data_IF_244971718707
#
_entry.id   IF_244971718707
#
_cell.length_a   1.000
_cell.length_b   1.000
_cell.length_c   1.000
_cell.angle_alpha   90.00
_cell.angle_beta   90.00
_cell.angle_gamma   90.00
#
_symmetry.space_group_name_H-M   'P 1'
#
loop_
_entity.id
_entity.type
_entity.pdbx_description
1 polymer ?
#
# COMPACT_ATOMS: atom_id res chain seq x y z
N UNK A 1 11.73 -33.90 -8.47
CA UNK A 1 11.96 -33.24 -9.24
C UNK A 1 10.35 -33.02 -9.53
N UNK A 2 9.75 -32.00 -7.90
CA UNK A 2 8.56 -31.29 -7.72
C UNK A 2 8.81 -29.73 -8.59
N UNK A 3 7.63 -30.31 -9.64
CA UNK A 3 7.83 -28.45 -9.77
C UNK A 3 6.71 -27.71 -8.90
N UNK A 4 7.47 -26.46 -8.79
CA UNK A 4 6.89 -25.30 -7.96
C UNK A 4 5.86 -24.58 -8.85
N UNK A 5 4.58 -24.77 -7.76
CA UNK A 5 3.59 -24.26 -8.10
C UNK A 5 3.94 -22.65 -8.73
N UNK A 6 3.66 -22.59 -9.82
CA UNK A 6 3.87 -20.79 -10.09
C UNK A 6 2.64 -20.04 -9.71
N UNK A 7 2.82 -19.81 -8.54
CA UNK A 7 1.28 -19.21 -7.58
C UNK A 7 1.14 -17.57 -7.63
N UNK A 8 1.75 -16.86 -8.75
CA UNK A 8 1.80 -15.64 -9.67
C UNK A 8 0.68 -15.37 -10.29
N UNK A 9 -1.05 -15.89 -9.56
CA UNK A 9 -1.65 -15.76 -9.81
C UNK A 9 -2.05 -14.24 -9.16
N UNK A 10 -2.43 -13.24 -10.03
CA UNK A 10 -3.29 -11.63 -9.50
C UNK A 10 -4.05 -12.13 -8.42
N UNK A 11 -3.80 -11.29 -7.02
CA UNK A 11 -5.42 -11.65 -6.45
C UNK A 11 -6.57 -11.38 -6.76
N UNK A 12 -6.98 -12.70 -7.01
CA UNK A 12 -8.72 -12.22 -7.63
C UNK A 12 -9.70 -11.66 -6.87
N UNK A 13 -10.06 -10.51 -7.73
CA UNK A 13 -11.28 -9.95 -6.96
C UNK A 13 -12.02 -10.92 -6.51
N UNK A 14 -12.26 -11.33 -5.18
CA UNK A 14 -13.38 -11.59 -4.98
C UNK A 14 -14.82 -11.13 -5.33
N UNK A 15 -15.88 -11.48 -5.48
CA UNK A 15 -17.57 -11.08 -6.35
C UNK A 15 -17.21 -9.59 -5.58
N UNK A 16 -16.50 -8.58 -6.45
CA UNK A 16 -17.00 -7.53 -6.16
C UNK A 16 -18.26 -7.09 -7.26
N UNK A 17 -18.59 -5.64 -6.85
CA UNK A 17 -19.61 -5.34 -7.74
C UNK A 17 -18.79 -4.77 -8.78
N UNK A 18 -19.47 -4.99 -10.17
CA UNK A 18 -18.89 -5.03 -11.51
C UNK A 18 -18.42 -3.51 -11.67
N UNK A 19 -19.21 -2.56 -11.07
CA UNK A 19 -18.45 -0.82 -10.74
C UNK A 19 -17.43 -0.33 -10.52
N UNK A 20 -17.61 -1.52 -9.38
CA UNK A 20 -16.16 -1.55 -8.75
C UNK A 20 -14.95 -2.15 -9.66
N UNK A 21 -14.87 -3.54 -10.13
CA UNK A 21 -13.89 -3.64 -10.81
C UNK A 21 -13.71 -3.11 -12.06
N UNK A 22 -14.78 -2.65 -12.82
CA UNK A 22 -14.70 -1.23 -13.68
C UNK A 22 -13.66 -0.48 -13.34
N UNK A 23 -13.57 0.11 -12.42
CA UNK A 23 -12.88 1.13 -11.89
C UNK A 23 -11.55 1.08 -11.54
N UNK A 24 -11.29 -0.06 -10.92
CA UNK A 24 -9.88 -0.79 -10.86
C UNK A 24 -9.13 -1.29 -11.70
N UNK A 25 -9.89 -1.60 -12.44
CA UNK A 25 -9.35 -2.41 -13.89
C UNK A 25 -9.26 -1.35 -14.72
N UNK A 26 -9.89 0.03 -14.89
CA UNK A 26 -9.44 0.86 -16.03
C UNK A 26 -8.07 1.55 -15.30
N UNK A 27 -8.08 2.16 -14.02
CA UNK A 27 -7.26 2.35 -13.34
C UNK A 27 -5.66 1.78 -13.48
N UNK A 28 -5.93 0.46 -13.74
CA UNK A 28 -4.49 -0.29 -13.42
C UNK A 28 -4.25 -0.22 -15.18
N UNK A 29 -5.44 -0.64 -16.43
CA UNK A 29 -4.93 -0.30 -17.39
C UNK A 29 -4.19 0.77 -17.92
N UNK A 30 -4.57 1.85 -17.29
CA UNK A 30 -4.53 3.24 -17.71
C UNK A 30 -2.78 2.85 -17.26
N UNK A 31 -2.44 2.87 -15.80
CA UNK A 31 -1.35 2.79 -15.69
C UNK A 31 -0.31 1.86 -16.24
N UNK A 32 -0.98 0.90 -16.82
CA UNK A 32 -0.12 -0.72 -17.61
C UNK A 32 -0.09 0.00 -19.29
N UNK A 33 -0.43 1.07 -19.48
CA UNK A 33 -0.07 1.55 -20.66
C UNK A 33 1.14 2.88 -20.77
N UNK A 34 1.11 3.00 -19.79
CA UNK A 34 2.41 4.44 -19.49
C UNK A 34 3.57 3.76 -18.35
N UNK A 35 3.31 2.58 -18.32
CA UNK A 35 4.77 2.15 -17.36
C UNK A 35 4.51 0.74 -17.31
N UNK A 36 5.33 0.06 -16.12
CA UNK A 36 5.56 -0.89 -15.55
C UNK A 36 4.41 -1.40 -14.31
N UNK A 37 3.53 -2.07 -14.28
CA UNK A 37 2.30 -2.12 -12.79
C UNK A 37 2.60 -2.99 -12.26
N UNK A 38 2.83 -3.30 -11.22
CA UNK A 38 2.84 -4.38 -10.02
C UNK A 38 1.94 -4.39 -8.95
N UNK A 39 0.95 -5.21 -9.10
CA UNK A 39 -0.31 -5.79 -8.17
C UNK A 39 0.11 -6.71 -7.33
N UNK A 40 0.08 -6.60 -6.25
CA UNK A 40 -0.10 -7.53 -4.81
C UNK A 40 1.69 -8.50 -4.72
N UNK A 41 1.94 -8.66 -5.35
CA UNK A 41 3.34 -9.13 -5.17
C UNK A 41 4.25 -9.13 -6.29
N UNK A 42 5.46 -8.71 -6.29
CA UNK A 42 6.55 -8.76 -7.29
C UNK A 42 7.35 -8.10 -7.23
N UNK A 43 8.89 -8.23 -8.07
CA UNK A 43 9.65 -7.00 -7.90
C UNK A 43 9.98 -6.33 -9.14
N UNK A 44 10.60 -5.21 -8.68
CA UNK A 44 10.95 -4.06 -9.57
C UNK A 44 12.25 -3.53 -9.50
N UNK A 45 12.48 -3.30 -11.24
CA UNK A 45 14.29 -2.47 -10.98
C UNK A 45 14.09 -2.24 -12.39
N UNK A 46 15.15 -0.93 -11.92
CA UNK A 46 15.63 0.04 -12.84
C UNK A 46 16.97 0.40 -12.91
N UNK A 47 18.05 1.15 -13.76
CA UNK A 47 19.36 1.66 -13.45
C UNK A 47 19.76 2.24 -12.00
N UNK A 48 18.76 2.95 -11.10
CA UNK A 48 19.17 3.29 -10.17
C UNK A 48 18.12 2.64 -8.92
N UNK A 49 17.11 2.03 -9.48
CA UNK A 49 16.19 1.40 -8.18
C UNK A 49 16.17 0.21 -8.65
N UNK A 50 15.64 -1.07 -6.88
CA UNK A 50 15.64 -2.28 -7.41
C UNK A 50 14.65 -2.53 -5.90
N UNK A 51 13.76 -3.30 -6.06
CA UNK A 51 12.76 -2.99 -4.88
C UNK A 51 11.92 -4.67 -5.07
N UNK A 52 11.41 -5.09 -3.95
CA UNK A 52 9.93 -5.80 -4.38
C UNK A 52 8.59 -5.60 -3.46
N UNK A 53 7.93 -5.79 -3.72
CA UNK A 53 6.34 -5.55 -2.95
C UNK A 53 5.64 -6.81 -3.10
N UNK A 54 5.11 -7.22 -1.59
CA UNK A 54 4.33 -8.38 -1.00
C UNK A 54 2.97 -8.00 -0.54
N UNK A 55 2.56 -8.92 -0.80
CA UNK A 55 0.96 -9.11 0.08
C UNK A 55 0.90 -10.49 0.74
N UNK A 56 0.47 -10.72 1.76
CA UNK A 56 -0.20 -11.86 2.38
C UNK A 56 -1.22 -12.18 3.25
N UNK A 57 -1.90 -13.26 3.44
CA UNK A 57 -2.45 -13.33 5.02
C UNK A 57 -1.41 -13.77 6.13
N UNK A 58 -2.14 -13.16 6.94
CA UNK A 58 -1.39 -13.39 8.26
C UNK A 58 -1.86 -14.60 9.21
N UNK A 59 -0.90 -15.31 9.73
CA UNK A 59 -1.34 -17.05 10.02
C UNK A 59 -2.68 -16.97 10.78
N UNK A 60 -3.31 -16.25 11.72
CA UNK A 60 -4.55 -16.36 11.87
C UNK A 60 -5.84 -15.76 10.72
N UNK A 61 -5.15 -14.89 9.77
CA UNK A 61 -6.36 -14.42 8.89
C UNK A 61 -5.93 -15.77 7.75
N UNK A 62 -5.71 -16.95 8.20
CA UNK A 62 -5.92 -18.08 6.41
C UNK A 62 -7.18 -18.25 6.68
N UNK A 63 -8.20 -18.14 7.45
CA UNK A 63 -9.65 -18.59 7.41
C UNK A 63 -10.41 -17.88 6.71
N UNK A 64 -9.74 -16.48 6.24
CA UNK A 64 -10.32 -15.52 5.53
C UNK A 64 -10.55 -15.63 4.31
N UNK A 65 -11.59 -15.51 3.33
CA UNK A 65 -11.67 -15.65 1.85
C UNK A 65 -10.93 -14.94 1.14
N UNK A 66 -10.56 -13.79 1.53
CA UNK A 66 -10.22 -12.94 1.09
C UNK A 66 -9.43 -11.65 2.09
N UNK A 67 -7.77 -11.56 1.37
CA UNK A 67 -6.84 -10.47 1.71
C UNK A 67 -7.35 -9.51 1.37
N UNK A 68 -8.02 -8.76 2.50
CA UNK A 68 -7.82 -6.96 2.97
C UNK A 68 -6.89 -5.83 2.63
N UNK A 69 -5.78 -6.30 2.75
CA UNK A 69 -4.52 -5.22 1.96
C UNK A 69 -4.40 -5.24 0.71
N UNK A 70 -4.00 -4.58 0.17
CA UNK A 70 -3.76 -4.18 -1.45
C UNK A 70 -2.51 -3.39 -1.35
N UNK A 71 -1.58 -4.11 -2.22
CA UNK A 71 -0.68 -3.18 -2.87
C UNK A 71 -0.25 -2.95 -4.39
N UNK A 72 0.42 -1.88 -4.98
CA UNK A 72 0.61 -1.84 -5.89
C UNK A 72 1.80 -0.53 -5.92
N UNK A 73 2.81 -0.82 -7.07
CA UNK A 73 3.77 -0.32 -7.47
C UNK A 73 4.11 0.03 -9.00
N UNK A 74 4.33 0.82 -9.49
CA UNK A 74 4.30 1.48 -10.99
C UNK A 74 5.72 2.44 -11.22
N UNK A 75 6.35 1.59 -12.26
CA UNK A 75 7.63 2.79 -12.77
C UNK A 75 7.57 3.40 -14.77
N UNK A 76 7.23 4.88 -14.51
CA UNK A 76 7.29 4.96 -15.77
C UNK A 76 8.15 4.55 -17.19
N UNK A 77 7.55 4.04 -18.01
CA UNK A 77 7.99 3.48 -19.16
C UNK A 77 8.84 5.14 -19.88
N UNK A 78 8.14 5.66 -20.12
CA UNK A 78 8.81 7.32 -21.05
C UNK A 78 9.59 8.37 -20.10
N UNK A 79 10.13 9.05 -20.93
CA UNK A 79 11.42 9.53 -20.41
C UNK A 79 10.87 11.11 -19.83
N UNK A 80 9.87 11.31 -20.12
CA UNK A 80 9.13 12.41 -19.85
C UNK A 80 8.40 12.33 -18.58
N UNK A 81 8.16 11.21 -17.95
CA UNK A 81 7.15 10.70 -16.93
C UNK A 81 8.38 10.27 -15.41
N UNK A 82 9.76 9.79 -16.32
CA UNK A 82 11.11 9.56 -15.42
C UNK A 82 11.38 10.31 -14.63
N UNK A 83 11.35 12.06 -15.55
CA UNK A 83 11.62 13.47 -14.76
C UNK A 83 10.61 13.27 -13.40
N UNK A 84 9.29 13.13 -13.53
CA UNK A 84 8.79 13.40 -12.23
C UNK A 84 8.80 12.15 -11.21
N UNK A 85 8.90 11.16 -11.94
CA UNK A 85 8.51 10.09 -11.01
C UNK A 85 9.29 8.66 -11.47
N UNK A 86 10.40 8.13 -10.68
CA UNK A 86 11.16 7.23 -10.72
C UNK A 86 10.10 6.10 -10.52
N UNK A 87 9.52 5.73 -9.36
CA UNK A 87 9.14 4.94 -8.83
C UNK A 87 8.05 5.83 -7.97
N UNK A 88 6.19 4.93 -7.87
CA UNK A 88 5.00 5.12 -7.59
C UNK A 88 4.83 3.93 -7.11
N UNK A 89 4.37 4.15 -5.39
CA UNK A 89 3.74 3.01 -4.29
C UNK A 89 2.64 3.52 -3.71
N UNK A 90 1.93 2.55 -3.84
CA UNK A 90 0.45 2.62 -2.72
C UNK A 90 0.38 1.42 -2.05
N UNK A 91 -0.31 1.08 -0.74
CA UNK A 91 -0.08 0.39 0.52
C UNK A 91 -1.88 1.02 0.86
N UNK A 92 -2.65 -0.18 0.73
CA UNK A 92 -3.77 0.31 1.80
C UNK A 92 -4.29 -1.04 2.30
N UNK A 93 -4.92 -1.06 3.55
CA UNK A 93 -4.92 -2.13 4.93
C UNK A 93 -6.88 -1.64 4.82
N UNK A 94 -7.70 -2.60 4.50
CA UNK A 94 -9.14 -2.77 5.05
C UNK A 94 -9.14 -3.35 5.89
N UNK A 95 -9.71 -2.30 6.62
CA UNK A 95 -10.51 -1.92 7.82
C UNK A 95 -11.24 -3.84 8.47
N UNK A 96 -10.99 -4.26 9.05
CA UNK A 96 -11.34 -5.71 9.39
C UNK A 96 -12.79 -5.84 9.90
N UNK A 97 -13.28 -4.22 10.28
CA UNK A 97 -14.18 -3.96 11.09
C UNK A 97 -15.62 -3.63 10.19
N UNK A 98 -14.90 -3.36 8.68
CA UNK A 98 -15.57 -2.10 7.16
C UNK A 98 -15.84 -3.23 6.63
N UNK A 99 -17.29 -3.06 6.25
CA UNK A 99 -17.57 -4.11 4.70
C UNK A 99 -16.85 -3.46 3.94
N UNK A 100 -16.44 -4.97 2.79
CA UNK A 100 -16.60 -4.53 1.95
C UNK A 100 -14.59 -3.48 1.72
N UNK A 101 -13.84 -3.92 2.84
CA UNK A 101 -12.54 -3.09 2.93
C UNK A 101 -11.72 -3.31 1.80
N UNK A 102 -11.40 -5.06 1.67
CA UNK A 102 -10.46 -5.03 0.61
C UNK A 102 -11.06 -4.62 -0.56
N UNK A 103 -12.64 -4.01 -1.47
CA UNK A 103 -12.36 -3.11 -2.51
C UNK A 103 -11.84 -1.19 -2.11
N UNK A 104 -12.04 -1.38 -0.90
CA UNK A 104 -11.86 0.27 -0.33
C UNK A 104 -9.68 0.50 -0.81
N UNK A 105 -9.38 -0.73 -0.23
CA UNK A 105 -8.04 -0.82 -0.36
C UNK A 105 -7.28 -0.71 -1.75
N UNK A 106 -8.01 -1.75 -2.33
CA UNK A 106 -7.55 -1.59 -3.94
C UNK A 106 -8.24 -0.23 -5.01
N UNK A 107 -9.60 0.31 -4.51
CA UNK A 107 -9.86 1.45 -5.31
C UNK A 107 -9.10 2.75 -4.89
N UNK A 108 -8.73 2.77 -3.34
CA UNK A 108 -8.11 3.61 -2.68
C UNK A 108 -6.29 3.64 -3.75
N UNK A 109 -5.90 2.60 -3.65
CA UNK A 109 -4.61 2.33 -4.43
C UNK A 109 -4.55 3.02 -5.60
N UNK A 110 -5.28 2.34 -6.15
CA UNK A 110 -5.29 2.91 -7.75
C UNK A 110 -5.24 3.56 -8.36
N UNK A 111 -6.47 4.35 -7.47
CA UNK A 111 -7.47 5.53 -8.44
C UNK A 111 -6.16 7.03 -7.49
N UNK A 112 -5.91 6.71 -6.51
CA UNK A 112 -4.96 7.53 -5.94
C UNK A 112 -3.57 7.60 -6.44
N UNK A 113 -2.81 6.61 -7.31
CA UNK A 113 -1.66 6.81 -7.61
C UNK A 113 -1.91 7.18 -9.76
N UNK A 114 -2.93 7.08 -10.14
CA UNK A 114 -3.49 7.37 -11.34
C UNK A 114 -3.07 8.78 -11.23
N UNK A 115 -4.05 9.50 -9.95
CA UNK A 115 -4.73 10.44 -9.84
C UNK A 115 -3.24 11.72 -9.63
N UNK A 116 -2.49 10.98 -8.86
CA UNK A 116 -1.08 11.48 -8.64
C UNK A 116 -0.07 11.44 -9.53
N UNK A 117 -0.12 10.53 -10.58
CA UNK A 117 0.73 10.57 -11.94
C UNK A 117 0.23 11.29 -12.85
N UNK A 118 -1.41 11.66 -13.02
CA UNK A 118 -1.89 12.82 -13.97
C UNK A 118 -1.93 14.03 -13.21
N UNK A 119 -1.68 14.26 -12.44
CA UNK A 119 -1.57 15.39 -11.88
C UNK A 119 -1.02 16.27 -11.85
N UNK A 120 -1.24 17.81 -11.76
CA UNK A 120 -0.41 18.74 -12.77
C UNK A 120 0.70 18.92 -12.52
N UNK A 121 2.17 19.40 -13.44
CA UNK A 121 3.27 18.94 -12.81
C UNK A 121 3.89 20.50 -12.01
N UNK A 122 2.93 21.49 -11.91
CA UNK A 122 3.16 22.62 -11.45
C UNK A 122 2.62 22.58 -9.71
N UNK A 123 1.75 21.42 -9.29
CA UNK A 123 1.64 21.77 -8.02
C UNK A 123 2.80 21.21 -6.99
N UNK A 124 2.91 21.46 -5.72
CA UNK A 124 3.86 20.91 -4.74
C UNK A 124 3.63 19.47 -4.50
N UNK A 125 4.87 19.09 -4.05
CA UNK A 125 4.51 17.33 -3.83
C UNK A 125 3.22 17.37 -2.72
N UNK A 126 2.87 18.05 -1.58
CA UNK A 126 2.15 17.80 -0.84
C UNK A 126 0.66 18.33 -1.45
N UNK A 127 0.59 18.96 -2.43
CA UNK A 127 -0.64 19.41 -3.03
C UNK A 127 -0.87 18.38 -4.04
N UNK A 128 -0.12 18.23 -4.38
CA UNK A 128 -0.41 16.62 -5.53
C UNK A 128 -0.77 15.42 -4.82
N UNK A 129 0.00 14.79 -3.40
CA UNK A 129 -0.46 14.15 -2.66
C UNK A 129 -1.84 14.48 -2.25
N UNK A 130 -2.30 15.83 -1.90
CA UNK A 130 -3.83 15.86 -1.34
C UNK A 130 -4.41 15.89 -2.37
N UNK A 131 -4.24 16.25 -3.70
CA UNK A 131 -5.01 15.98 -4.80
C UNK A 131 -5.32 14.35 -5.08
N UNK A 132 -4.49 13.60 -5.38
CA UNK A 132 -4.37 12.47 -5.47
C UNK A 132 -5.33 11.44 -4.35
N UNK A 133 -5.16 11.94 -3.00
CA UNK A 133 -6.35 11.33 -1.87
C UNK A 133 -7.90 12.02 -2.00
N UNK A 134 -7.83 13.28 -2.16
CA UNK A 134 -9.25 13.85 -2.79
C UNK A 134 -9.84 13.05 -3.58
N UNK A 135 -9.28 12.85 -5.15
CA UNK A 135 -9.84 11.88 -5.93
C UNK A 135 -10.18 10.50 -5.56
N UNK A 136 -9.37 10.17 -5.06
CA UNK A 136 -9.62 8.41 -4.46
C UNK A 136 -10.53 8.49 -3.13
N UNK A 137 -11.01 9.11 -2.82
CA UNK A 137 -11.82 9.25 -1.75
C UNK A 137 -13.16 9.83 -2.01
N UNK A 138 -13.43 10.73 -3.27
CA UNK A 138 -14.17 10.77 -4.04
C UNK A 138 -15.19 9.76 -4.51
N UNK A 139 -13.84 8.89 -5.34
CA UNK A 139 -14.19 7.93 -6.30
C UNK A 139 -15.12 6.62 -5.30
N UNK A 140 -14.26 6.57 -3.61
CA UNK A 140 -15.07 5.73 -2.88
C UNK A 140 -16.32 6.19 -2.11
N UNK A 141 -16.45 7.67 -2.45
CA UNK A 141 -17.92 7.92 -1.97
C UNK A 141 -18.82 8.02 -3.07
N UNK A 142 -18.76 7.82 -4.43
CA UNK A 142 -19.41 7.55 -5.26
C UNK A 142 -19.82 5.80 -5.25
N UNK A 143 -19.16 5.13 -4.87
CA UNK A 143 -19.52 3.63 -5.03
C UNK A 143 -20.02 3.28 -3.85
N UNK A 144 -20.16 3.99 -3.00
CA UNK A 144 -20.59 3.57 -1.53
C UNK A 144 -22.37 4.50 -1.74
N UNK A 145 -22.56 5.25 -2.57
CA UNK A 145 -23.67 5.60 -2.49
C UNK A 145 -24.26 4.90 -3.98
N UNK A 146 -23.81 4.05 -4.79
CA UNK A 146 -24.48 3.08 -5.92
C UNK A 146 -24.32 1.68 -5.07
N UNK A 147 -23.75 1.09 -3.78
CA UNK A 147 -23.69 0.20 -3.13
C UNK A 147 -24.73 0.25 -2.12
N UNK A 148 -25.54 1.90 -1.45
CA UNK A 148 -26.59 1.89 -0.96
C UNK A 148 -28.00 2.13 -1.83
N UNK A 149 -28.49 2.84 -2.88
CA UNK A 149 -29.11 2.66 -3.71
C UNK A 149 -29.81 1.78 -3.61
N UNK A 150 -28.82 0.05 -3.88
CA UNK A 150 -29.85 -0.81 -3.73
C UNK A 150 -29.45 -2.10 -3.04
N UNK A 151 -29.87 -1.89 -1.88
CA UNK A 151 -29.19 -2.51 -0.89
C UNK A 151 -29.31 -4.02 -1.20
N UNK A 152 -30.57 -4.51 -1.50
CA UNK A 152 -30.40 -6.06 -2.00
C UNK A 152 -29.62 -6.27 -3.29
N UNK A 153 -29.13 -5.82 -4.18
CA UNK A 153 -28.12 -6.15 -5.10
C UNK A 153 -26.66 -6.19 -4.22
N UNK A 154 -26.88 -5.51 -3.42
CA UNK A 154 -25.63 -5.35 -2.42
C UNK A 154 -25.34 -6.27 -1.56
N UNK A 155 -25.95 -6.52 -1.18
CA UNK A 155 -26.17 -7.57 0.09
C UNK A 155 -25.57 -9.14 -0.16
N UNK A 156 -24.68 -9.83 0.16
CA UNK A 156 -24.69 -11.21 0.07
C UNK A 156 -25.44 -11.77 0.06
N UNK A 157 -26.43 -13.44 -0.53
CA UNK A 157 -26.88 -14.21 -0.54
C UNK A 157 -27.25 -14.02 0.89
N UNK A 158 -28.22 -14.41 1.93
CA UNK A 158 -27.97 -14.18 3.39
C UNK A 158 -28.19 -14.18 4.58
N UNK A 159 -27.29 -12.28 4.14
CA UNK A 159 -26.97 -11.45 4.93
C UNK A 159 -28.48 -10.59 5.28
N UNK A 160 -28.59 -10.28 6.75
CA UNK A 160 -29.87 -9.99 7.20
C UNK A 160 -29.93 -8.16 6.68
N UNK A 161 -31.08 -7.89 6.29
CA UNK A 161 -31.05 -6.46 6.34
C UNK A 161 -31.14 -5.80 7.39
N UNK A 162 -31.06 -6.22 8.83
CA UNK A 162 -30.62 -5.71 9.88
C UNK A 162 -29.24 -5.30 10.24
N UNK A 163 -28.33 -5.93 9.45
CA UNK A 163 -26.99 -6.00 9.63
C UNK A 163 -26.62 -4.64 8.23
N UNK A 164 -27.10 -4.75 7.44
CA UNK A 164 -26.78 -3.66 6.50
C UNK A 164 -27.25 -2.61 6.51
N UNK A 165 -28.41 -2.48 7.81
CA UNK A 165 -28.95 -1.06 7.90
C UNK A 165 -27.75 -0.76 9.17
N UNK A 166 -27.42 -1.72 9.85
CA UNK A 166 -26.54 -1.49 11.24
C UNK A 166 -24.52 -0.57 9.84
N UNK A 167 -24.78 -1.55 9.63
CA UNK A 167 -23.29 -1.18 8.85
C UNK A 167 -23.50 0.44 7.76
N UNK A 168 -24.43 0.68 7.77
CA UNK A 168 -24.43 2.22 7.04
C UNK A 168 -24.57 2.88 8.33
N UNK A 169 -25.33 2.94 9.13
CA UNK A 169 -25.67 3.75 10.38
C UNK A 169 -24.49 4.10 10.87
N UNK A 170 -23.75 2.93 11.06
CA UNK A 170 -22.46 3.37 11.76
C UNK A 170 -20.84 3.44 10.78
N UNK A 171 -21.04 3.55 9.65
CA UNK A 171 -20.20 4.16 8.40
C UNK A 171 -19.42 3.19 8.66
N UNK A 172 -19.62 2.08 8.92
CA UNK A 172 -18.88 0.45 8.73
C UNK A 172 -18.81 0.09 7.50
N UNK A 173 -18.47 1.59 6.40
CA UNK A 173 -18.73 0.48 4.75
C UNK A 173 -17.48 1.13 4.24
N UNK A 174 -16.71 0.61 3.39
CA UNK A 174 -15.83 0.38 2.83
C UNK A 174 -14.22 1.79 3.40
N UNK A 175 -14.22 0.98 4.52
CA UNK A 175 -13.04 2.08 5.23
C UNK A 175 -11.75 1.73 4.66
N UNK A 176 -10.65 1.96 4.46
CA UNK A 176 -9.07 1.78 4.47
C UNK A 176 -8.33 2.57 4.29
N UNK A 177 -7.26 1.80 4.91
CA UNK A 177 -5.40 3.44 5.38
C UNK A 177 -4.88 3.42 3.58
N UNK A 178 -4.25 4.87 3.63
CA UNK A 178 -3.60 4.45 2.37
C UNK A 178 -2.42 5.18 2.45
N UNK A 179 -1.34 4.20 2.24
CA UNK A 179 0.05 5.00 2.00
C UNK A 179 0.45 5.40 0.59
N UNK A 180 0.92 6.71 0.17
CA UNK A 180 1.24 6.73 -1.56
C UNK A 180 2.23 7.09 -0.94
N UNK A 181 3.60 6.53 -1.66
CA UNK A 181 4.68 7.45 -1.37
C UNK A 181 5.16 6.98 -3.22
N UNK A 182 6.30 8.14 -3.72
CA UNK A 182 6.71 8.20 -4.89
C UNK A 182 8.25 8.55 -4.67
N UNK A 183 8.66 8.24 -5.61
CA UNK A 183 10.42 8.93 -5.83
C UNK A 183 10.42 9.99 -6.70
N UNK A 184 11.04 10.65 -6.90
CA UNK A 184 11.60 11.84 -8.16
C UNK A 184 12.34 11.60 -7.86
N UNK A 185 13.35 12.35 -8.80
CA UNK A 185 15.09 12.33 -8.93
C UNK A 185 15.80 12.52 -7.78
N UNK A 186 14.92 13.62 -6.61
CA UNK A 186 15.80 14.42 -5.40
C UNK A 186 15.28 13.39 -3.91
N UNK A 187 13.78 13.47 -4.22
CA UNK A 187 13.06 13.41 -3.10
C UNK A 187 12.19 11.87 -3.17
N UNK A 188 12.09 10.89 -2.33
CA UNK A 188 11.28 10.29 -1.30
C UNK A 188 10.37 11.13 -1.31
N UNK A 189 9.16 10.96 -1.70
CA UNK A 189 7.65 11.51 -0.90
C UNK A 189 6.84 10.61 -0.11
N UNK A 190 6.45 10.57 0.92
CA UNK A 190 5.28 10.01 1.76
C UNK A 190 4.04 10.00 2.10
N UNK A 191 3.14 9.88 1.87
CA UNK A 191 1.49 10.58 2.47
C UNK A 191 0.97 9.91 2.86
N UNK A 192 0.29 9.59 4.24
CA UNK A 192 -0.01 8.27 4.44
C UNK A 192 -1.48 8.87 5.71
N UNK A 193 -2.56 7.97 5.16
CA UNK A 193 -3.86 8.50 6.39
C UNK A 193 -4.15 6.84 6.57
N UNK A 194 -4.09 6.60 8.03
CA UNK A 194 -3.49 5.28 8.60
C UNK A 194 -2.78 5.01 9.82
N UNK A 195 -2.40 4.11 9.93
CA UNK A 195 -1.76 3.44 11.00
C UNK A 195 -0.58 2.29 10.29
N UNK A 196 -0.40 2.62 8.90
CA UNK A 196 0.59 1.93 8.45
C UNK A 196 2.08 2.43 9.13
N UNK A 197 3.52 2.23 8.48
CA UNK A 197 4.24 2.22 8.90
C UNK A 197 5.41 2.86 7.77
N UNK A 198 6.79 3.14 7.78
CA UNK A 198 7.60 3.43 7.12
C UNK A 198 8.89 3.76 7.43
N UNK A 199 10.17 3.10 7.23
CA UNK A 199 11.60 3.26 7.74
C UNK A 199 12.27 3.60 6.65
N UNK A 200 13.35 4.17 7.00
CA UNK A 200 14.45 5.03 6.12
C UNK A 200 15.77 4.55 6.51
N UNK A 201 16.92 4.55 5.80
CA UNK A 201 18.31 4.04 5.96
C UNK A 201 19.14 4.93 4.70
N UNK A 202 19.61 5.79 5.01
CA UNK A 202 20.74 6.22 4.18
C UNK A 202 22.23 5.56 4.28
N UNK A 203 22.89 5.69 3.08
CA UNK A 203 24.10 5.07 3.13
C UNK A 203 25.49 6.08 2.66
N UNK A 204 25.84 6.99 3.23
CA UNK A 204 26.79 8.05 3.08
C UNK A 204 27.61 7.66 1.85
N UNK A 205 28.06 8.79 0.96
CA UNK A 205 28.04 8.68 -0.70
C UNK A 205 29.80 8.34 -0.38
N UNK A 206 30.44 7.91 0.66
CA UNK A 206 31.79 7.06 0.97
C UNK A 206 31.81 5.47 0.52
N UNK A 207 33.41 5.00 0.39
CA UNK A 207 32.86 3.83 -0.41
C UNK A 207 33.54 3.37 0.60
N UNK A 208 32.59 2.11 0.95
CA UNK A 208 32.49 1.27 2.41
C UNK A 208 31.38 2.18 3.01
N UNK A 209 30.23 2.69 2.41
CA UNK A 209 29.21 2.71 3.00
C UNK A 209 28.60 2.85 4.86
N UNK A 210 29.52 3.70 5.40
CA UNK A 210 28.71 3.81 6.44
C UNK A 210 27.27 4.06 6.37
N UNK A 211 26.61 3.48 7.55
CA UNK A 211 25.07 3.91 7.89
C UNK A 211 24.99 5.83 7.84
N UNK A 212 25.05 6.25 7.26
CA UNK A 212 24.61 7.67 7.62
C UNK A 212 23.34 7.66 8.40
N UNK A 213 22.48 7.54 8.52
CA UNK A 213 21.23 7.99 8.95
C UNK A 213 19.73 7.16 8.71
N UNK A 214 19.40 6.32 10.06
CA UNK A 214 18.44 5.47 9.87
C UNK A 214 17.39 6.80 10.57
N UNK A 215 16.18 6.34 9.94
CA UNK A 215 14.41 7.13 10.73
C UNK A 215 13.67 6.94 10.35
N UNK A 216 13.18 6.48 11.20
CA UNK A 216 11.51 6.03 11.03
C UNK A 216 10.81 7.42 10.11
N UNK A 217 10.08 7.03 8.94
CA UNK A 217 9.23 7.81 7.98
C UNK A 217 7.81 8.08 8.72
N UNK A 218 7.32 6.57 9.41
CA UNK A 218 6.20 6.78 9.81
C UNK A 218 5.69 5.49 10.78
N UNK A 219 5.56 5.89 12.52
CA UNK A 219 5.17 4.81 12.81
C UNK A 219 4.13 3.73 13.20
N UNK A 220 3.73 2.98 13.05
CA UNK A 220 2.39 2.20 13.50
C UNK A 220 2.23 2.34 14.88
N UNK A 221 0.67 3.24 14.89
CA UNK A 221 0.50 3.83 16.46
C UNK A 221 -0.14 2.01 16.96
N UNK A 222 0.27 1.53 17.80
CA UNK A 222 -0.27 0.49 18.51
C UNK A 222 -1.09 0.64 19.35
N UNK A 223 -1.28 1.53 19.87
CA UNK A 223 -2.22 2.44 21.00
C UNK A 223 -3.69 2.66 20.39
N UNK A 224 -3.36 2.98 19.51
CA UNK A 224 -4.40 3.83 18.53
C UNK A 224 -5.70 2.22 18.96
N UNK A 225 -7.05 2.92 19.55
CA UNK A 225 -8.29 2.75 19.80
C UNK A 225 -8.89 2.63 18.15
N UNK A 226 -8.29 3.90 17.79
CA UNK A 226 -9.15 4.43 16.37
C UNK A 226 -8.58 4.83 15.29
N UNK A 227 -7.97 3.63 14.33
CA UNK A 227 -7.68 4.12 13.20
C UNK A 227 -8.13 5.01 12.27
N UNK A 228 -7.61 5.85 12.13
CA UNK A 228 -8.05 6.84 10.87
C UNK A 228 -7.70 6.48 9.67
N UNK A 229 -8.80 6.65 9.12
CA UNK A 229 -9.12 5.46 7.91
C UNK A 229 -9.72 6.50 6.80
N UNK A 230 -9.84 6.16 5.23
CA UNK A 230 -10.42 7.25 4.18
C UNK A 230 -11.59 6.56 4.68
N UNK A 231 -13.17 6.92 4.46
CA UNK A 231 -14.25 6.23 3.81
C UNK A 231 -15.09 7.47 3.34
N UNK A 232 -16.55 6.40 2.56
CA UNK A 232 -16.58 7.36 1.83
C UNK A 232 -17.84 8.72 2.31
N UNK A 233 -17.82 9.30 3.97
CA UNK A 233 -17.91 10.19 4.44
C UNK A 233 -16.39 11.24 4.82
N UNK A 234 -15.93 10.78 4.32
CA UNK A 234 -14.61 12.00 3.94
C UNK A 234 -14.07 11.83 2.68
N UNK A 235 -15.03 12.57 1.80
CA UNK A 235 -14.87 12.87 0.51
C UNK A 235 -13.91 13.98 0.23
N UNK A 236 -13.27 14.30 1.66
CA UNK A 236 -11.84 15.81 1.08
C UNK A 236 -10.85 15.59 2.40
N UNK A 237 -9.97 15.21 2.06
CA UNK A 237 -8.60 15.17 2.86
C UNK A 237 -8.16 16.46 3.78
N UNK A 238 -8.39 16.02 5.11
CA UNK A 238 -8.14 17.81 5.77
C UNK A 238 -7.20 17.48 6.27
N UNK A 239 -6.36 16.71 6.47
CA UNK A 239 -5.19 16.58 7.32
C UNK A 239 -4.06 15.11 6.71
N UNK A 240 -3.09 14.78 6.75
CA UNK A 240 -2.33 13.78 6.65
C UNK A 240 -2.07 13.13 8.01
N UNK A 241 -1.74 11.82 8.03
CA UNK A 241 -1.47 11.71 9.60
C UNK A 241 0.16 11.37 9.72
N UNK A 242 0.77 11.28 8.26
CA UNK A 242 1.76 11.33 7.95
C UNK A 242 1.95 12.11 6.60
N UNK A 243 3.24 13.24 6.57
CA UNK A 243 3.99 14.04 5.46
C UNK A 243 5.17 13.85 5.69
N UNK A 244 6.02 13.39 4.91
CA UNK A 244 7.50 13.12 5.08
C UNK A 244 8.18 13.52 3.64
N UNK A 245 9.63 13.90 3.85
CA UNK A 245 10.37 14.18 2.27
C UNK A 245 11.51 14.10 2.69
N UNK A 246 12.26 13.20 1.80
CA UNK A 246 13.93 12.99 2.04
C UNK A 246 14.17 12.78 1.42
N UNK A 247 15.37 13.77 0.85
CA UNK A 247 16.39 13.95 0.04
C UNK A 247 17.32 12.44 -0.33
N UNK A 248 17.49 12.15 -1.71
CA UNK A 248 18.15 11.31 -1.77
C UNK A 248 19.91 11.98 -2.57
N UNK A 249 20.40 11.44 -1.36
CA UNK A 249 22.48 11.54 -0.95
C UNK A 249 23.14 11.16 -1.30
N UNK A 250 22.81 9.51 -1.88
CA UNK A 250 23.18 8.21 -1.83
C UNK A 250 22.46 7.04 -1.99
N UNK A 251 23.19 5.99 -1.90
CA UNK A 251 22.48 4.66 -1.70
C UNK A 251 21.48 4.95 -0.65
N UNK A 252 20.13 4.28 -0.50
CA UNK A 252 19.11 4.11 0.58
C UNK A 252 18.93 2.76 0.62
N UNK A 253 18.13 2.31 1.59
CA UNK A 253 16.91 1.13 1.67
C UNK A 253 15.67 1.74 2.47
N UNK A 254 14.46 1.52 1.77
CA UNK A 254 13.05 2.21 2.36
C UNK A 254 11.69 0.99 2.48
N UNK A 255 11.65 1.12 3.81
CA UNK A 255 10.59 0.01 3.83
C UNK A 255 9.15 0.41 3.79
N UNK A 256 8.33 0.63 3.32
CA UNK A 256 6.77 0.78 3.79
C UNK A 256 6.08 -0.62 4.27
N UNK A 257 5.03 -0.36 5.02
CA UNK A 257 4.38 -1.33 5.35
C UNK A 257 3.21 -1.10 5.95
N UNK A 258 2.37 -2.12 5.97
CA UNK A 258 0.58 -2.11 6.45
C UNK A 258 1.22 -2.37 8.21
N UNK A 259 0.01 -2.26 9.15
CA UNK A 259 0.16 -2.16 10.25
C UNK A 259 0.43 -3.69 11.09
N UNK A 260 -0.39 -5.11 10.27
CA UNK A 260 0.77 -6.13 10.91
C UNK A 260 1.70 -6.20 10.97
N UNK A 261 2.52 -6.13 9.47
CA UNK A 261 4.19 -5.79 9.90
C UNK A 261 4.93 -4.80 10.70
N UNK A 262 3.99 -3.85 11.19
CA UNK A 262 4.67 -2.80 12.05
C UNK A 262 4.34 -3.25 13.57
N UNK A 263 3.16 -4.23 13.60
CA UNK A 263 2.80 -4.87 15.16
C UNK A 263 3.87 -5.97 15.36
N UNK A 264 3.93 -7.12 14.23
CA UNK A 264 5.08 -8.11 14.58
C UNK A 264 6.83 -7.20 14.54
N UNK A 265 6.82 -6.32 14.37
CA UNK A 265 7.97 -5.63 15.11
C UNK A 265 8.31 -5.59 16.47
N UNK A 266 7.11 -5.39 17.12
CA UNK A 266 7.60 -5.05 18.44
C UNK A 266 7.93 -3.71 19.22
N UNK A 267 7.16 -2.52 18.32
CA UNK A 267 7.57 -1.48 18.82
C UNK A 267 8.74 -1.09 18.46
N UNK A 268 9.33 -1.42 17.64
CA UNK A 268 11.62 -1.06 17.24
C UNK A 268 11.46 -1.20 15.09
N UNK A 269 10.39 -0.40 15.14
CA UNK A 269 10.52 -0.40 13.42
C UNK A 269 11.61 -0.37 12.81
N UNK A 270 12.88 0.12 13.03
CA UNK A 270 14.39 0.30 12.60
C UNK A 270 14.55 -1.27 12.71
N UNK A 271 14.63 -2.30 13.63
CA UNK A 271 14.74 -3.09 13.10
C UNK A 271 14.51 -4.12 12.09
N UNK A 272 13.67 -3.75 11.31
CA UNK A 272 13.00 -3.87 9.91
C UNK A 272 14.22 -3.52 9.03
N UNK A 273 15.02 -3.01 8.86
CA UNK A 273 15.97 -2.41 7.99
C UNK A 273 17.12 -3.54 8.67
N UNK A 274 17.19 -3.78 9.67
CA UNK A 274 18.74 -4.85 9.48
C UNK A 274 18.24 -6.10 8.93
N UNK A 275 17.50 -6.24 9.50
CA UNK A 275 16.43 -7.97 8.54
C UNK A 275 16.63 -7.71 7.00
N UNK A 276 16.06 -6.69 6.67
CA UNK A 276 16.17 -6.17 5.06
C UNK A 276 17.50 -6.14 4.31
N UNK A 277 17.94 -5.67 4.75
CA UNK A 277 19.65 -5.38 4.51
C UNK A 277 20.35 -6.51 3.87
N UNK A 278 19.95 -7.83 5.07
CA UNK A 278 20.45 -8.66 5.29
C UNK A 278 20.13 -9.85 3.34
N UNK A 279 18.34 -9.58 3.24
CA UNK A 279 17.68 -10.20 2.45
C UNK A 279 18.16 -9.85 1.09
N UNK A 280 17.88 -8.18 1.21
CA UNK A 280 18.61 -7.32 -0.01
C UNK A 280 19.94 -7.71 -0.13
N UNK A 281 20.87 -7.47 0.16
CA UNK A 281 21.97 -8.13 -0.12
C UNK A 281 22.01 -9.75 -0.91
N UNK A 282 21.42 -10.56 -0.28
CA UNK A 282 21.50 -11.85 -0.79
C UNK A 282 20.09 -12.53 -2.29
N UNK A 283 19.24 -11.31 -2.02
CA UNK A 283 18.41 -11.50 -3.16
C UNK A 283 17.25 -10.17 -3.20
N UNK A 284 17.90 -9.21 -4.04
CA UNK A 284 16.91 -7.56 -3.64
C UNK A 284 15.46 -7.83 -4.21
N UNK A 285 15.49 -8.68 -5.38
CA UNK A 285 14.18 -9.15 -6.21
C UNK A 285 12.78 -9.51 -5.34
N UNK A 286 13.39 -10.58 -4.31
CA UNK A 286 12.49 -10.88 -3.31
C UNK A 286 12.39 -10.79 -2.15
N UNK A 287 13.30 -9.50 -1.67
CA UNK A 287 13.48 -8.93 0.27
C UNK A 287 11.85 -9.16 0.97
N UNK A 288 10.88 -8.45 0.26
CA UNK A 288 10.09 -8.30 0.82
C UNK A 288 9.14 -9.52 0.95
N UNK A 289 8.92 -10.73 0.22
CA UNK A 289 8.35 -11.70 0.16
C UNK A 289 9.42 -12.58 1.13
N UNK A 290 10.39 -12.68 0.99
CA UNK A 290 11.22 -13.69 1.95
C UNK A 290 11.45 -12.58 3.49
N UNK A 291 11.03 -11.76 4.01
CA UNK A 291 10.75 -11.13 5.27
C UNK A 291 9.51 -11.83 5.74
N UNK A 292 8.50 -11.70 4.94
CA UNK A 292 7.76 -12.20 5.37
C UNK A 292 7.14 -13.48 5.75
N UNK A 293 7.57 -14.46 4.40
CA UNK A 293 7.72 -16.27 4.69
C UNK A 293 8.43 -16.12 6.10
N UNK A 294 9.68 -15.35 6.24
CA UNK A 294 10.54 -15.94 7.12
C UNK A 294 9.57 -15.39 8.49
N UNK A 295 8.78 -14.08 8.41
CA UNK A 295 8.51 -13.47 9.89
C UNK A 295 7.29 -14.22 10.21
N UNK A 296 6.44 -15.02 9.40
CA UNK A 296 5.31 -16.08 9.99
C UNK A 296 6.04 -17.42 10.03
N UNK A 297 7.04 -18.19 9.44
CA UNK A 297 7.26 -19.14 9.48
C UNK A 297 8.05 -19.08 11.02
N UNK A 298 8.68 -17.92 11.57
CA UNK A 298 9.92 -18.53 12.62
C UNK A 298 8.76 -17.56 14.01
N UNK A 299 8.36 -16.63 13.54
CA UNK A 299 7.10 -15.35 14.63
C UNK A 299 5.60 -15.49 14.51
N UNK A 300 5.09 -16.58 14.33
CA UNK A 300 3.24 -16.49 13.74
C UNK A 300 2.78 -15.80 14.70
N UNK A 301 3.06 -15.80 16.24
CA UNK A 301 2.04 -15.27 16.93
C UNK A 301 2.80 -13.89 17.01
N UNK A 302 3.45 -13.10 16.37
CA UNK A 302 3.78 -11.41 16.47
C UNK A 302 3.13 -10.92 14.87
N UNK A 303 2.78 -11.85 14.36
CA UNK A 303 2.01 -11.17 13.14
C UNK A 303 0.93 -11.84 12.46
N UNK A 304 -0.09 -11.40 13.05
CA UNK A 304 -1.44 -12.16 13.29
C UNK A 304 -2.67 -11.30 12.34
N UNK A 305 -2.19 -10.26 11.67
CA UNK A 305 -2.77 -9.90 10.79
C UNK A 305 -2.48 -9.75 9.34
N UNK A 306 -3.34 -9.16 8.16
CA UNK A 306 -3.00 -9.10 7.02
C UNK A 306 -1.05 -8.45 6.92
N UNK A 307 -0.55 -9.15 5.82
CA UNK A 307 0.84 -8.53 5.87
C UNK A 307 1.09 -7.59 4.64
N UNK A 308 1.44 -6.66 4.47
CA UNK A 308 1.83 -6.07 3.10
C UNK A 308 3.21 -5.34 3.59
N UNK A 309 4.07 -5.37 2.64
CA UNK A 309 5.18 -4.50 2.62
C UNK A 309 6.07 -4.29 1.61
N UNK A 310 6.61 -3.07 1.25
CA UNK A 310 7.24 -2.70 0.08
C UNK A 310 8.57 -2.08 0.35
N UNK A 311 9.81 -2.94 -0.60
CA UNK A 311 10.66 -2.65 -0.38
C UNK A 311 11.40 -2.43 -1.23
N UNK A 312 12.11 -0.89 -0.93
CA UNK A 312 12.90 0.06 -1.79
C UNK A 312 14.56 0.26 -1.75
N UNK A 313 15.62 -0.15 -3.07
CA UNK A 313 16.54 0.24 -2.87
C UNK A 313 17.46 1.42 -3.79
N UNK A 314 18.21 1.94 -3.31
CA UNK A 314 18.52 2.97 -4.46
C UNK A 314 20.37 2.95 -4.40
N UNK A 315 20.58 3.23 -5.65
CA UNK A 315 22.60 3.45 -5.36
C UNK A 315 22.64 4.67 -5.79
#
# INVERSE_FOLDING_TARGET
MSQAADTDAPIQPGNWPAEFDGVVRDCQAWLAERGETIVGSGCFRSEELSGSLHTDFGPEEQDKDVNQDYALAWLPRDEGMRKRFRLVVALGDGLTTSFRSECASALLCTVAMRALVEGDAALKPQDLARHAFDEAGQSLGRLADELTRDPAASCPAGQFLSTWKYILRKGLLLQSTLTLAWLDRRCLHVAMVGDGGGVWRGYGASPGGQRANDSVLAQCDLDRHQVCALGPAERSLREFDCWRQRELDGPFLCALHTDGVGRGMGGNPLALLDELEELQSADAENSARRFIDRAVEERPQDFDDNLTLAVIAGE
#
